data_IF_102468206768
#
_entry.id   IF_102468206768
#
_cell.length_a   1.000
_cell.length_b   1.000
_cell.length_c   1.000
_cell.angle_alpha   90.00
_cell.angle_beta   90.00
_cell.angle_gamma   90.00
#
_symmetry.space_group_name_H-M   'P 1'
#
loop_
_entity.id
_entity.type
_entity.pdbx_description
1 polymer ?
#
# COMPACT_ATOMS: atom_id res chain seq x y z
N UNK A 1 -3.34 -7.87 -13.32
CA UNK A 1 -4.18 -6.39 -12.35
C UNK A 1 -3.58 -6.32 -11.01
N UNK A 2 -3.14 -5.51 -10.11
CA UNK A 2 -3.54 -5.45 -9.21
C UNK A 2 -4.71 -5.82 -8.27
N UNK A 3 -4.53 -5.98 -6.89
CA UNK A 3 -5.77 -6.72 -5.73
C UNK A 3 -6.74 -5.70 -5.97
N UNK A 4 -6.27 -4.80 -5.66
CA UNK A 4 -7.26 -3.13 -6.39
C UNK A 4 -8.23 -3.51 -7.87
N UNK A 5 -7.71 -3.81 -8.73
CA UNK A 5 -8.12 -4.42 -10.08
C UNK A 5 -9.11 -5.13 -10.01
N UNK A 6 -8.35 -6.29 -9.28
CA UNK A 6 -9.69 -7.90 -9.54
C UNK A 6 -10.45 -7.25 -8.49
N UNK A 7 -10.70 -6.28 -7.69
CA UNK A 7 -11.56 -5.89 -6.61
C UNK A 7 -12.70 -5.13 -7.60
N UNK A 8 -12.30 -4.21 -8.21
CA UNK A 8 -13.21 -3.29 -9.12
C UNK A 8 -13.78 -4.21 -10.10
N UNK A 9 -12.72 -5.27 -10.85
CA UNK A 9 -13.55 -6.22 -12.10
C UNK A 9 -14.77 -6.90 -11.48
N UNK A 10 -14.32 -7.63 -9.89
CA UNK A 10 -15.54 -8.67 -9.25
C UNK A 10 -16.95 -7.49 -9.09
N UNK A 11 -16.23 -6.14 -8.94
CA UNK A 11 -17.94 -5.03 -8.60
C UNK A 11 -18.05 -4.92 -9.86
N UNK A 12 -17.82 -4.86 -11.28
CA UNK A 12 -18.60 -4.37 -12.55
C UNK A 12 -18.75 -5.89 -12.69
N UNK A 13 -18.78 -6.77 -12.42
CA UNK A 13 -19.91 -7.80 -13.14
C UNK A 13 -20.94 -7.95 -12.22
N UNK A 14 -20.60 -8.14 -10.60
CA UNK A 14 -21.59 -7.85 -9.83
C UNK A 14 -22.64 -6.47 -10.10
N UNK A 15 -22.42 -5.57 -10.64
CA UNK A 15 -22.99 -4.03 -10.77
C UNK A 15 -23.90 -4.94 -12.56
N UNK A 16 -23.29 -5.54 -13.27
CA UNK A 16 -23.80 -6.21 -14.20
C UNK A 16 -25.14 -7.41 -14.27
N UNK A 17 -24.54 -8.42 -13.06
CA UNK A 17 -25.16 -9.18 -12.82
C UNK A 17 -26.81 -8.56 -11.89
N UNK A 18 -26.38 -7.54 -11.51
CA UNK A 18 -27.97 -6.11 -10.82
C UNK A 18 -28.51 -5.56 -12.01
N UNK A 19 -27.85 -5.15 -13.03
CA UNK A 19 -28.74 -4.37 -14.00
C UNK A 19 -29.68 -5.87 -14.95
N UNK A 20 -29.24 -6.54 -14.79
CA UNK A 20 -29.57 -8.05 -15.39
C UNK A 20 -30.91 -8.63 -14.55
N UNK A 21 -30.59 -8.30 -13.41
CA UNK A 21 -31.62 -8.76 -12.56
C UNK A 21 -33.01 -7.77 -13.19
N UNK A 22 -32.41 -6.34 -12.75
CA UNK A 22 -34.12 -5.60 -12.64
C UNK A 22 -34.23 -5.69 -14.22
N UNK A 23 -33.68 -6.05 -15.79
CA UNK A 23 -34.52 -6.21 -16.63
C UNK A 23 -34.97 -7.54 -17.16
N UNK A 24 -35.94 -7.84 -16.21
CA UNK A 24 -36.60 -9.32 -16.08
C UNK A 24 -36.01 -10.61 -17.09
N UNK A 25 -35.20 -11.28 -16.38
CA UNK A 25 -34.58 -12.22 -16.77
C UNK A 25 -35.67 -13.54 -16.05
N UNK A 26 -35.53 -14.53 -16.80
CA UNK A 26 -36.57 -15.98 -16.75
C UNK A 26 -36.27 -16.96 -14.97
N UNK A 27 -37.24 -17.33 -14.64
CA UNK A 27 -36.71 -17.36 -12.62
C UNK A 27 -36.03 -18.29 -13.08
N UNK A 28 -35.30 -19.43 -13.79
CA UNK A 28 -33.86 -20.43 -13.69
C UNK A 28 -32.58 -19.86 -13.54
N UNK A 29 -32.69 -18.33 -14.69
CA UNK A 29 -31.66 -17.59 -14.68
C UNK A 29 -31.37 -16.90 -13.39
N UNK A 30 -32.63 -16.16 -12.47
CA UNK A 30 -32.41 -15.93 -11.67
C UNK A 30 -31.85 -16.52 -10.49
N UNK A 31 -32.09 -18.05 -10.43
CA UNK A 31 -31.25 -18.77 -9.07
C UNK A 31 -30.24 -18.98 -9.21
N UNK A 32 -29.57 -19.03 -10.99
CA UNK A 32 -28.36 -19.26 -10.93
C UNK A 32 -27.70 -17.47 -10.81
N UNK A 33 -28.07 -16.45 -10.94
CA UNK A 33 -27.59 -14.99 -10.70
C UNK A 33 -27.44 -15.15 -9.14
N UNK A 34 -28.47 -15.74 -8.06
CA UNK A 34 -28.29 -15.85 -6.91
C UNK A 34 -27.42 -16.76 -5.99
N UNK A 35 -27.34 -17.62 -6.79
CA UNK A 35 -25.77 -18.84 -6.55
C UNK A 35 -24.55 -17.99 -7.07
N UNK A 36 -24.46 -17.19 -8.03
CA UNK A 36 -23.16 -16.47 -8.57
C UNK A 36 -22.71 -14.79 -7.68
N UNK A 37 -24.08 -14.74 -7.22
CA UNK A 37 -24.00 -13.34 -6.37
C UNK A 37 -23.17 -13.71 -5.08
N UNK A 38 -23.45 -15.03 -4.32
CA UNK A 38 -23.11 -14.82 -3.04
C UNK A 38 -21.31 -15.34 -3.61
N UNK A 39 -21.08 -16.41 -4.39
CA UNK A 39 -19.11 -16.26 -4.75
C UNK A 39 -18.76 -15.44 -5.50
N UNK A 40 -19.40 -13.80 -5.95
CA UNK A 40 -19.01 -13.20 -5.96
C UNK A 40 -19.01 -12.42 -4.70
N UNK A 41 -19.66 -11.91 -3.74
CA UNK A 41 -19.89 -11.23 -2.57
C UNK A 41 -18.63 -12.05 -1.87
N UNK A 42 -18.20 -13.50 -1.39
CA UNK A 42 -17.07 -13.77 -0.98
C UNK A 42 -16.37 -13.40 -1.72
N UNK A 43 -15.44 -13.79 -2.93
CA UNK A 43 -14.81 -13.53 -3.36
C UNK A 43 -14.43 -12.46 -3.27
N UNK A 44 -15.35 -10.95 -3.55
CA UNK A 44 -14.89 -9.47 -2.99
C UNK A 44 -14.17 -9.46 -1.41
N UNK A 45 -14.83 -10.50 -1.07
CA UNK A 45 -14.34 -10.31 0.82
C UNK A 45 -13.08 -10.82 1.34
N UNK A 46 -12.92 -12.16 0.16
CA UNK A 46 -11.63 -12.87 0.48
C UNK A 46 -10.81 -11.64 -0.17
N UNK A 47 -10.82 -10.93 -1.86
CA UNK A 47 -9.70 -10.25 -2.46
C UNK A 47 -9.86 -9.33 -1.16
N UNK A 48 -10.47 -8.58 -0.60
CA UNK A 48 -10.22 -7.26 0.75
C UNK A 48 -9.46 -7.91 1.92
N UNK A 49 -9.72 -8.68 2.10
CA UNK A 49 -8.89 -9.49 3.28
C UNK A 49 -7.34 -9.39 2.75
N UNK A 50 -7.09 -10.10 1.78
CA UNK A 50 -5.69 -10.29 0.75
C UNK A 50 -4.88 -8.85 0.68
N UNK A 51 -5.79 -7.76 0.01
CA UNK A 51 -5.42 -6.68 0.09
C UNK A 51 -5.47 -5.57 1.18
N UNK A 52 -6.12 -5.86 2.09
CA UNK A 52 -6.11 -5.46 3.49
C UNK A 52 -4.14 -5.45 4.19
N UNK A 53 -4.43 -7.11 3.91
CA UNK A 53 -2.98 -7.85 4.85
C UNK A 53 -1.62 -7.00 4.01
N UNK A 54 -1.81 -7.57 2.33
CA UNK A 54 -0.41 -6.85 1.86
C UNK A 54 -0.15 -5.15 2.04
N UNK A 55 -1.44 -4.46 2.16
CA UNK A 55 -1.30 -3.03 2.45
C UNK A 55 -0.35 -2.43 3.78
N UNK A 56 -0.85 -3.36 4.87
CA UNK A 56 -0.49 -3.70 6.10
C UNK A 56 1.29 -4.14 6.28
N UNK A 57 1.50 -5.38 5.63
CA UNK A 57 2.96 -6.19 5.49
C UNK A 57 3.70 -6.00 4.35
N UNK A 58 3.21 -5.58 3.21
CA UNK A 58 4.42 -5.79 2.15
C UNK A 58 4.20 -4.27 1.81
N UNK A 59 5.26 -3.63 2.31
CA UNK A 59 5.74 -2.06 1.84
C UNK A 59 6.94 -2.21 0.60
N UNK A 60 7.28 -3.30 0.44
CA UNK A 60 9.25 -3.66 -0.35
C UNK A 60 8.06 -2.91 -1.78
N UNK A 61 8.81 -2.13 -2.52
CA UNK A 61 8.07 -0.85 -3.42
C UNK A 61 8.78 -1.76 -4.92
N UNK A 62 9.77 -2.53 -4.82
CA UNK A 62 10.43 -3.01 -5.95
C UNK A 62 9.25 -4.59 -6.40
N UNK A 63 8.55 -4.65 -5.00
CA UNK A 63 7.38 -5.53 -5.84
C UNK A 63 5.98 -5.28 -5.54
N UNK A 64 6.04 -3.69 -5.40
CA UNK A 64 4.90 -2.99 -5.79
C UNK A 64 4.68 -2.18 -7.03
N UNK A 65 5.86 -2.07 -7.71
CA UNK A 65 6.07 -1.20 -9.05
C UNK A 65 5.52 -2.43 -9.84
N UNK A 66 6.15 -3.42 -10.48
CA UNK A 66 5.44 -4.20 -11.36
C UNK A 66 3.69 -4.77 -10.94
N UNK A 67 3.39 -4.98 -9.79
CA UNK A 67 1.99 -4.63 -9.89
C UNK A 67 0.91 -3.54 -9.66
N UNK A 68 1.55 -2.71 -10.87
CA UNK A 68 0.90 -1.35 -10.77
C UNK A 68 0.17 -0.82 -9.50
N UNK A 69 0.86 -1.05 -8.22
CA UNK A 69 0.35 -0.81 -7.20
C UNK A 69 0.79 0.65 -6.59
N UNK A 70 2.15 1.12 -7.06
CA UNK A 70 2.92 2.23 -6.81
C UNK A 70 3.13 3.29 -7.33
N UNK A 71 2.72 4.27 -7.05
CA UNK A 71 2.73 5.60 -8.53
C UNK A 71 4.06 6.42 -7.64
N UNK A 72 4.75 7.21 -8.32
CA UNK A 72 5.23 8.59 -7.71
C UNK A 72 4.00 9.79 -7.73
N UNK A 73 5.17 10.92 -6.70
CA UNK A 73 3.89 12.02 -6.50
C UNK A 73 3.95 12.70 -7.95
N UNK A 74 4.66 12.71 -8.45
CA UNK A 74 4.69 13.90 -9.93
C UNK A 74 3.24 12.61 -10.79
N UNK A 75 3.10 11.26 -10.77
CA UNK A 75 2.37 10.65 -11.93
C UNK A 75 1.13 11.05 -10.90
N UNK A 76 0.74 10.80 -9.41
CA UNK A 76 -0.16 11.42 -8.70
C UNK A 76 -0.57 12.47 -8.84
N UNK A 77 0.21 13.87 -9.32
CA UNK A 77 -0.59 15.32 -8.97
C UNK A 77 -0.91 15.01 -10.70
N UNK A 78 -0.51 14.35 -11.74
CA UNK A 78 -1.22 14.42 -13.08
C UNK A 78 -2.76 13.84 -13.49
N UNK A 79 -3.16 12.76 -11.95
CA UNK A 79 -4.01 13.07 -12.24
C UNK A 79 -5.87 13.46 -11.99
N UNK A 80 -5.26 14.56 -11.03
CA UNK A 80 -6.19 15.60 -11.10
C UNK A 80 -6.51 16.63 -12.03
N UNK A 81 -5.03 17.15 -12.78
CA UNK A 81 -4.72 17.33 -14.39
C UNK A 81 -5.43 17.15 -15.27
N UNK A 82 -5.71 15.46 -15.52
CA UNK A 82 -6.46 14.77 -16.14
C UNK A 82 -8.03 14.83 -16.13
N UNK A 83 -8.51 15.12 -15.06
CA UNK A 83 -9.71 15.18 -14.50
C UNK A 83 -10.67 16.05 -14.45
N UNK A 84 -9.75 17.48 -14.38
CA UNK A 84 -9.73 19.03 -14.67
C UNK A 84 -11.04 19.10 -15.63
N UNK A 85 -10.83 18.57 -17.16
CA UNK A 85 -11.09 19.20 -17.98
C UNK A 85 -12.68 18.46 -17.97
N UNK A 86 -12.61 17.71 -18.15
CA UNK A 86 -14.17 16.82 -17.80
C UNK A 86 -14.87 17.78 -16.35
N UNK A 87 -14.18 18.03 -15.39
CA UNK A 87 -14.96 18.37 -14.15
C UNK A 87 -15.58 19.89 -14.62
N UNK A 88 -14.90 20.41 -15.43
CA UNK A 88 -15.08 21.59 -15.82
C UNK A 88 -16.51 21.91 -16.61
N UNK A 89 -16.19 21.21 -17.66
CA UNK A 89 -18.00 21.16 -18.39
C UNK A 89 -18.94 20.50 -17.73
N UNK A 90 -18.72 19.69 -16.95
CA UNK A 90 -20.27 19.29 -15.99
C UNK A 90 -20.37 20.85 -14.84
N UNK A 91 -19.37 21.40 -14.62
CA UNK A 91 -19.72 22.80 -13.45
C UNK A 91 -20.40 23.68 -14.40
N UNK A 92 -19.90 24.02 -15.83
CA UNK A 92 -20.70 24.76 -16.60
C UNK A 92 -22.13 24.19 -17.18
N UNK A 93 -22.00 23.25 -17.57
CA UNK A 93 -23.72 22.44 -17.52
C UNK A 93 -24.34 22.90 -16.32
N UNK A 94 -23.99 22.53 -15.07
CA UNK A 94 -24.57 22.68 -13.98
C UNK A 94 -25.00 24.20 -13.65
N UNK A 95 -24.60 25.00 -13.88
CA UNK A 95 -24.46 26.49 -13.51
C UNK A 95 -25.37 27.08 -14.55
N UNK A 96 -25.02 26.86 -15.67
CA UNK A 96 -26.27 27.10 -16.96
C UNK A 96 -27.78 26.22 -16.74
N UNK A 97 -27.84 25.76 -15.71
CA UNK A 97 -29.21 24.77 -15.11
C UNK A 97 -29.72 24.02 -16.76
N UNK A 98 -28.72 23.17 -17.47
CA UNK A 98 -29.23 22.40 -18.48
C UNK A 98 -30.61 21.83 -18.45
N UNK A 99 -31.07 21.49 -18.52
CA UNK A 99 -32.51 20.77 -18.41
C UNK A 99 -32.25 19.53 -18.15
N UNK A 100 -31.22 18.29 -18.56
CA UNK A 100 -31.17 17.07 -17.98
C UNK A 100 -29.54 17.07 -17.92
N UNK A 101 -28.88 17.71 -16.67
CA UNK A 101 -27.31 17.13 -16.39
C UNK A 101 -27.50 15.79 -16.04
N UNK A 102 -26.66 14.76 -16.84
CA UNK A 102 -26.25 13.48 -16.81
C UNK A 102 -26.40 12.93 -14.82
N UNK A 103 -27.23 12.06 -14.65
CA UNK A 103 -26.60 11.76 -13.36
C UNK A 103 -25.05 10.94 -13.16
N UNK A 104 -24.44 10.79 -14.25
CA UNK A 104 -23.22 10.10 -14.13
C UNK A 104 -22.14 11.08 -14.54
N UNK A 105 -22.37 12.19 -14.73
CA UNK A 105 -21.82 13.86 -14.41
C UNK A 105 -21.98 13.57 -13.21
N UNK A 106 -23.17 14.08 -12.56
CA UNK A 106 -23.01 14.70 -10.93
C UNK A 106 -22.50 13.17 -10.53
N UNK A 107 -22.69 12.52 -10.16
CA UNK A 107 -21.51 11.46 -9.54
C UNK A 107 -20.36 11.45 -9.76
N UNK A 108 -19.86 11.77 -10.98
CA UNK A 108 -18.75 11.84 -11.54
C UNK A 108 -18.20 13.48 -10.42
N UNK A 109 -18.87 14.25 -10.75
CA UNK A 109 -18.42 15.70 -10.42
C UNK A 109 -18.12 15.44 -8.19
N UNK A 110 -18.85 14.61 -7.63
CA UNK A 110 -18.75 14.01 -6.58
C UNK A 110 -17.59 13.75 -6.25
N UNK A 111 -17.34 12.43 -6.94
CA UNK A 111 -16.08 11.23 -7.12
C UNK A 111 -14.89 12.21 -7.17
N UNK A 112 -14.86 13.55 -8.32
CA UNK A 112 -13.82 14.26 -8.51
C UNK A 112 -13.49 15.25 -6.94
N UNK A 113 -14.01 15.54 -6.42
CA UNK A 113 -14.05 16.65 -5.91
C UNK A 113 -13.91 15.58 -3.93
N UNK A 114 -14.21 14.68 -4.22
CA UNK A 114 -13.67 14.07 -3.09
C UNK A 114 -12.24 13.24 -3.35
N UNK A 115 -11.60 13.28 -4.56
CA UNK A 115 -10.44 12.56 -4.60
C UNK A 115 -9.78 14.22 -4.21
N UNK A 116 -10.21 15.14 -5.28
CA UNK A 116 -9.08 16.09 -5.20
C UNK A 116 -8.86 16.56 -3.84
N UNK A 117 -10.27 17.12 -2.85
CA UNK A 117 -9.33 17.06 -1.54
C UNK A 117 -8.71 16.21 -0.87
N UNK A 118 -8.80 15.07 -1.41
CA UNK A 118 -8.14 14.15 -0.48
C UNK A 118 -6.75 14.21 -0.93
N UNK A 119 -6.24 14.47 -2.25
CA UNK A 119 -4.52 15.21 -2.73
C UNK A 119 -4.24 16.68 -2.22
N UNK A 120 -5.37 17.47 -2.14
CA UNK A 120 -4.88 18.78 -2.06
C UNK A 120 -4.41 19.03 -0.56
N UNK A 121 -5.67 18.56 0.17
CA UNK A 121 -6.00 19.14 1.91
C UNK A 121 -5.16 18.62 2.94
N UNK A 122 -5.27 17.26 2.72
CA UNK A 122 -4.35 16.45 4.31
C UNK A 122 -4.17 14.24 3.12
N UNK A 123 -3.25 13.95 3.87
CA UNK A 123 -3.35 12.62 3.27
C UNK A 123 -3.93 11.87 4.29
N UNK A 124 -4.84 12.20 5.12
CA UNK A 124 -5.84 12.07 6.27
C UNK A 124 -6.44 10.95 5.92
N UNK A 125 -6.99 9.76 6.52
CA UNK A 125 -8.07 9.03 6.33
C UNK A 125 -9.60 9.42 5.21
N UNK A 126 -9.51 8.68 4.60
CA UNK A 126 -10.52 8.94 3.62
C UNK A 126 -11.90 9.28 4.47
N UNK A 127 -12.11 8.65 5.80
CA UNK A 127 -13.25 9.01 6.43
C UNK A 127 -13.87 10.20 6.75
N UNK A 128 -12.19 11.34 6.87
CA UNK A 128 -12.20 12.47 7.51
C UNK A 128 -13.07 13.48 6.69
N UNK A 129 -12.98 13.38 5.05
CA UNK A 129 -13.85 14.16 4.17
C UNK A 129 -14.90 14.02 4.18
N UNK A 130 -15.71 12.86 4.33
CA UNK A 130 -16.94 12.39 4.18
C UNK A 130 -17.82 12.81 5.14
N UNK A 131 -17.27 13.28 6.54
CA UNK A 131 -17.88 13.90 7.14
C UNK A 131 -17.65 15.27 7.29
N UNK A 132 -17.41 16.21 6.62
CA UNK A 132 -17.48 17.32 5.99
C UNK A 132 -18.77 18.08 5.97
N UNK A 133 -19.79 18.96 6.49
CA UNK A 133 -21.03 19.56 6.51
C UNK A 133 -20.58 20.85 5.31
N UNK A 134 -21.60 21.31 4.85
CA UNK A 134 -21.43 23.01 4.34
C UNK A 134 -21.55 23.83 5.39
N UNK A 135 -21.53 23.76 6.60
CA UNK A 135 -21.49 24.45 7.57
C UNK A 135 -20.15 24.89 7.72
N UNK A 136 -19.45 24.07 7.64
CA UNK A 136 -18.03 23.56 8.40
C UNK A 136 -16.85 24.37 7.01
N UNK A 137 -17.30 24.14 5.95
CA UNK A 137 -16.99 24.86 4.70
C UNK A 137 -17.17 26.34 4.72
N UNK A 138 -18.36 26.94 4.87
CA UNK A 138 -19.01 28.16 5.35
C UNK A 138 -18.31 29.20 6.74
N UNK A 139 -17.74 28.34 7.82
CA UNK A 139 -17.14 28.63 8.85
C UNK A 139 -15.49 28.61 8.15
N UNK A 140 -14.68 27.87 7.52
CA UNK A 140 -13.44 28.07 6.65
C UNK A 140 -13.16 29.02 6.19
N UNK A 141 -14.38 29.41 5.67
CA UNK A 141 -14.10 30.74 4.78
C UNK A 141 -13.91 31.84 5.49
N UNK A 142 -14.49 31.49 6.69
CA UNK A 142 -14.45 33.21 7.59
C UNK A 142 -13.11 32.17 8.33
N UNK A 143 -12.47 31.75 8.99
CA UNK A 143 -11.56 31.03 9.52
C UNK A 143 -10.33 30.62 8.85
N UNK A 144 -10.00 31.53 7.72
CA UNK A 144 -8.37 31.64 6.73
C UNK A 144 -8.33 29.87 6.03
N UNK A 145 -10.05 29.44 6.22
CA UNK A 145 -9.73 28.16 5.29
C UNK A 145 -9.49 26.96 6.07
N UNK A 146 -9.09 27.18 7.80
CA UNK A 146 -9.36 25.92 8.84
C UNK A 146 -10.74 25.65 8.90
N UNK A 147 -10.56 24.44 8.87
CA UNK A 147 -11.47 23.34 9.94
C UNK A 147 -11.52 22.74 10.82
N UNK A 148 -11.99 22.96 12.10
CA UNK A 148 -11.22 22.04 12.87
C UNK A 148 -12.79 21.26 13.23
N UNK A 149 -11.76 20.08 13.92
CA UNK A 149 -13.15 19.15 13.68
C UNK A 149 -12.78 17.88 14.95
N UNK A 150 -14.03 17.62 15.68
CA UNK A 150 -14.01 16.53 17.03
C UNK A 150 -14.47 15.49 16.56
N UNK A 151 -15.02 15.54 16.11
CA UNK A 151 -16.21 13.68 15.17
C UNK A 151 -15.53 13.29 14.64
N UNK A 152 -14.22 13.63 13.98
CA UNK A 152 -13.36 12.33 13.33
C UNK A 152 -12.93 11.20 14.24
N UNK A 153 -12.54 9.95 13.77
CA UNK A 153 -12.02 9.01 14.47
C UNK A 153 -11.01 9.12 15.14
N UNK A 154 -10.03 9.97 14.77
CA UNK A 154 -8.82 10.24 15.54
C UNK A 154 -9.68 11.35 16.76
N UNK A 155 -10.20 11.66 16.70
CA UNK A 155 -10.56 12.55 17.86
C UNK A 155 -10.71 12.15 19.31
N UNK A 156 -10.68 10.91 19.23
CA UNK A 156 -10.67 10.05 20.63
C UNK A 156 -9.28 9.88 21.09
N UNK A 157 -8.34 10.13 20.39
CA UNK A 157 -6.87 9.52 20.68
C UNK A 157 -6.69 11.32 20.72
N UNK A 158 -6.57 12.42 19.96
CA UNK A 158 -6.28 13.73 19.71
C UNK A 158 -6.98 14.81 20.03
N UNK A 159 -8.10 15.05 20.99
CA UNK A 159 -8.93 15.56 21.05
C UNK A 159 -9.79 16.46 19.96
N UNK A 160 -9.09 16.79 19.10
CA UNK A 160 -9.27 17.16 17.53
C UNK A 160 -9.17 17.14 16.07
N UNK A 161 -8.86 17.38 15.17
CA UNK A 161 -8.39 17.63 14.03
C UNK A 161 -8.32 18.82 13.18
N UNK A 162 -7.56 19.11 12.29
CA UNK A 162 -7.80 20.57 11.50
C UNK A 162 -7.52 20.12 9.90
N UNK A 163 -8.43 20.58 9.09
CA UNK A 163 -8.17 20.79 7.73
C UNK A 163 -7.86 22.22 7.41
N UNK A 164 -6.98 22.32 6.33
CA UNK A 164 -6.78 23.65 6.30
C UNK A 164 -6.91 23.69 4.51
N UNK A 165 -7.67 24.15 4.05
CA UNK A 165 -8.13 24.36 2.44
C UNK A 165 -7.27 25.95 2.22
N UNK A 166 -6.66 26.05 0.99
CA UNK A 166 -6.14 27.31 0.39
C UNK A 166 -7.47 27.82 -0.49
N UNK A 167 -7.17 28.82 -1.04
CA UNK A 167 -7.96 29.55 -2.23
C UNK A 167 -8.28 28.59 -3.37
N UNK A 168 -7.67 27.89 -3.65
CA UNK A 168 -8.10 26.67 -4.75
C UNK A 168 -8.52 25.59 -4.29
N UNK A 169 -8.98 25.20 -3.08
CA UNK A 169 -9.59 24.20 -3.12
C UNK A 169 -10.91 24.52 -2.25
N UNK A 170 -11.18 26.31 -2.69
CA UNK A 170 -12.48 26.54 -2.73
C UNK A 170 -13.45 26.11 -3.84
N UNK A 171 -13.26 25.53 -4.51
CA UNK A 171 -13.77 24.99 -5.99
C UNK A 171 -14.88 23.95 -5.28
N UNK A 172 -14.78 23.58 -4.08
CA UNK A 172 -15.91 23.10 -2.75
C UNK A 172 -17.35 23.93 -3.26
N UNK A 173 -16.71 25.28 -3.26
CA UNK A 173 -17.92 26.35 -3.14
C UNK A 173 -18.90 26.09 -4.32
N UNK A 174 -17.99 25.94 -5.49
CA UNK A 174 -18.86 25.97 -6.81
C UNK A 174 -19.67 24.32 -6.91
N UNK A 175 -19.06 23.49 -6.17
CA UNK A 175 -19.75 22.13 -6.24
C UNK A 175 -20.81 22.50 -5.41
N UNK A 176 -20.96 22.78 -4.47
CA UNK A 176 -21.95 23.08 -3.00
C UNK A 176 -23.12 24.01 -3.83
N UNK A 177 -22.73 24.96 -4.50
CA UNK A 177 -23.98 25.52 -5.11
C UNK A 177 -24.60 24.92 -6.28
N UNK A 178 -23.72 24.89 -7.23
CA UNK A 178 -24.16 24.11 -8.74
C UNK A 178 -24.57 22.78 -8.65
N UNK A 179 -23.87 21.90 -7.66
CA UNK A 179 -23.71 20.44 -8.32
C UNK A 179 -24.41 19.38 -7.17
N UNK A 180 -24.29 19.75 -5.57
CA UNK A 180 -25.10 19.13 -4.92
C UNK A 180 -26.48 19.46 -4.89
N UNK A 181 -26.71 20.45 -5.14
CA UNK A 181 -28.46 21.22 -4.94
C UNK A 181 -29.31 20.16 -6.11
N UNK A 182 -29.03 19.53 -7.32
CA UNK A 182 -28.92 18.63 -8.20
C UNK A 182 -29.44 16.95 -7.96
N UNK A 183 -28.39 16.94 -6.76
CA UNK A 183 -28.29 15.31 -6.42
C UNK A 183 -29.64 15.40 -4.42
N UNK A 184 -30.42 16.56 -4.73
CA UNK A 184 -31.39 16.47 -3.74
C UNK A 184 -30.79 16.13 -2.27
N UNK A 185 -30.31 16.46 -1.84
CA UNK A 185 -29.33 15.95 -0.40
C UNK A 185 -30.52 16.24 0.60
N UNK A 186 -30.41 15.26 1.72
CA UNK A 186 -30.99 14.57 2.46
C UNK A 186 -30.58 14.94 4.08
N UNK A 187 -29.10 15.02 3.63
CA UNK A 187 -27.97 15.47 5.00
C UNK A 187 -27.37 16.60 5.05
N UNK A 188 -26.84 17.03 5.64
CA UNK A 188 -25.85 17.92 5.09
C UNK A 188 -24.33 17.96 5.50
N UNK A 189 -24.12 16.86 5.24
CA UNK A 189 -22.31 16.54 4.46
C UNK A 189 -22.86 17.00 3.00
N UNK A 190 -21.47 17.76 2.81
CA UNK A 190 -20.90 18.70 1.74
C UNK A 190 -21.17 17.16 0.27
N UNK A 191 -20.10 16.15 0.36
CA UNK A 191 -20.35 14.91 -0.53
C UNK A 191 -21.32 14.46 -0.41
N UNK A 192 -22.34 14.13 -1.60
CA UNK A 192 -23.50 13.01 -1.16
C UNK A 192 -23.31 12.68 -2.56
N UNK A 193 -24.19 11.31 -2.73
CA UNK A 193 -23.99 10.57 -3.54
C UNK A 193 -25.73 10.79 -4.51
N UNK A 194 -25.78 9.99 -5.95
CA UNK A 194 -27.33 10.06 -6.23
C UNK A 194 -28.44 10.30 -5.65
N UNK A 195 -28.30 9.48 -4.57
CA UNK A 195 -29.65 9.58 -3.22
C UNK A 195 -30.00 10.35 -2.71
N UNK A 196 -29.26 11.74 -2.54
CA UNK A 196 -29.27 12.63 -1.98
C UNK A 196 -28.80 12.33 -0.27
N UNK A 197 -28.01 10.51 -0.12
CA UNK A 197 -27.13 10.64 1.13
C UNK A 197 -25.57 11.09 1.14
N UNK A 198 -25.40 10.72 2.24
CA UNK A 198 -23.94 10.81 2.49
C UNK A 198 -23.17 10.13 1.62
N UNK A 199 -21.87 10.80 1.00
CA UNK A 199 -21.12 9.43 0.06
C UNK A 199 -19.92 8.83 1.39
N UNK A 200 -20.09 7.46 0.83
CA UNK A 200 -18.87 6.51 1.21
C UNK A 200 -17.80 5.57 0.80
N UNK A 201 -17.93 5.76 -0.27
CA UNK A 201 -16.93 4.88 -1.38
C UNK A 201 -15.83 5.16 -1.49
N UNK A 202 -14.96 6.81 -1.06
CA UNK A 202 -14.06 7.01 -1.43
C UNK A 202 -12.16 6.51 -1.87
N UNK A 203 -12.56 5.37 -1.03
CA UNK A 203 -11.71 4.41 -1.11
C UNK A 203 -11.37 3.68 -2.83
N UNK A 204 -12.63 3.68 -2.83
CA UNK A 204 -12.89 2.49 -4.86
C UNK A 204 -12.28 3.88 -5.77
N UNK A 205 -12.61 4.76 -5.48
CA UNK A 205 -12.99 5.80 -6.40
C UNK A 205 -11.53 6.10 -6.85
N UNK A 206 -10.81 6.55 -5.52
CA UNK A 206 -9.70 6.83 -5.98
C UNK A 206 -8.62 6.17 -6.47
N UNK A 207 -9.21 4.66 -6.16
CA UNK A 207 -8.24 3.58 -7.17
C UNK A 207 -8.84 3.77 -8.64
N UNK A 208 -10.24 3.67 -8.92
CA UNK A 208 -10.84 4.00 -10.10
C UNK A 208 -10.15 5.85 -11.02
N UNK A 209 -9.90 6.38 -10.33
CA UNK A 209 -10.05 7.71 -10.91
C UNK A 209 -8.01 7.61 -11.42
N UNK A 210 -7.47 7.53 -10.45
CA UNK A 210 -5.97 7.02 -10.77
C UNK A 210 -6.05 6.14 -11.46
N UNK A 211 -6.41 5.13 -11.96
CA UNK A 211 -6.20 3.89 -13.19
C UNK A 211 -6.71 4.66 -14.07
N UNK A 212 -7.67 5.46 -14.46
CA UNK A 212 -8.41 6.02 -15.74
C UNK A 212 -6.97 7.30 -16.11
N UNK A 213 -6.17 7.88 -15.20
CA UNK A 213 -5.28 8.32 -15.18
C UNK A 213 -3.93 8.37 -15.72
N UNK A 214 -3.36 7.01 -14.78
CA UNK A 214 -2.32 6.76 -14.79
C UNK A 214 -2.17 4.86 -15.42
N UNK A 215 -3.13 4.72 -15.36
CA UNK A 215 -3.15 2.86 -15.26
C UNK A 215 -2.95 1.75 -14.00
N UNK A 216 -2.54 2.93 -12.91
CA UNK A 216 -2.05 2.23 -11.63
C UNK A 216 -3.17 2.09 -11.08
N UNK A 217 -3.46 1.42 -9.84
CA UNK A 217 -4.27 0.87 -8.70
C UNK A 217 -3.46 1.73 -7.53
N UNK A 218 -3.88 2.71 -6.92
CA UNK A 218 -3.23 3.59 -6.05
C UNK A 218 -4.44 3.46 -4.77
N UNK A 219 -4.48 2.79 -3.77
CA UNK A 219 -5.18 2.57 -2.39
C UNK A 219 -4.96 4.10 -1.32
N UNK A 220 -6.13 4.71 -0.51
CA UNK A 220 -5.55 5.77 -0.07
C UNK A 220 -4.42 5.45 1.37
N UNK A 221 -4.60 4.10 1.89
CA UNK A 221 -3.20 3.98 2.55
C UNK A 221 -1.91 3.50 1.85
N UNK A 222 -2.33 3.01 0.65
CA UNK A 222 -0.67 2.98 -0.15
C UNK A 222 -0.57 5.09 -1.10
N UNK A 223 -1.36 5.59 -0.99
CA UNK A 223 -1.09 6.92 -1.19
C UNK A 223 -0.30 7.76 -0.02
N UNK A 224 -0.68 7.75 0.95
CA UNK A 224 0.01 7.51 2.37
C UNK A 224 1.62 7.07 2.34
N UNK A 225 1.48 6.06 2.25
CA UNK A 225 2.72 4.98 2.24
C UNK A 225 3.88 6.14 1.38
N UNK A 226 3.38 6.21 0.22
CA UNK A 226 4.01 7.03 -1.08
C UNK A 226 4.79 8.38 -0.50
N UNK A 227 3.56 9.31 -0.42
CA UNK A 227 3.56 10.63 0.43
C UNK A 227 4.78 10.55 1.59
N UNK A 228 5.02 9.29 2.57
CA UNK A 228 5.91 9.37 3.64
C UNK A 228 7.46 8.83 3.00
N UNK A 229 7.23 8.08 2.21
CA UNK A 229 8.54 7.87 1.06
C UNK A 229 9.28 9.12 0.50
N UNK A 230 8.52 10.17 -0.53
CA UNK A 230 8.91 10.76 -0.89
C UNK A 230 9.12 12.18 -0.10
N UNK A 231 9.29 12.30 0.94
CA UNK A 231 9.17 12.94 2.19
C UNK A 231 10.47 13.06 2.65
N UNK A 232 11.11 11.73 2.82
CA UNK A 232 12.28 11.82 2.90
C UNK A 232 13.26 12.23 1.89
N UNK A 233 12.89 11.83 0.93
CA UNK A 233 13.47 12.54 -0.33
C UNK A 233 13.87 13.78 -0.21
N UNK A 234 12.77 14.99 -0.23
CA UNK A 234 12.67 15.89 -0.55
C UNK A 234 12.78 16.80 0.63
N UNK A 235 12.17 16.45 1.91
CA UNK A 235 12.66 17.48 3.24
C UNK A 235 13.50 16.69 4.06
N UNK A 236 13.55 18.36 5.08
CA UNK A 236 15.08 17.97 6.35
C UNK A 236 13.79 16.92 7.21
N UNK A 237 14.53 16.63 8.61
CA UNK A 237 13.79 15.93 9.28
C UNK A 237 13.04 16.36 10.18
N UNK A 238 13.00 17.72 10.52
CA UNK A 238 11.68 18.41 10.99
C UNK A 238 10.53 18.32 10.37
N UNK A 239 10.47 19.21 8.98
CA UNK A 239 9.31 18.79 7.62
C UNK A 239 8.72 17.53 7.82
N UNK A 240 9.87 16.50 8.24
CA UNK A 240 9.34 15.08 7.53
C UNK A 240 8.10 14.77 8.65
N UNK A 241 9.00 15.16 10.37
CA UNK A 241 8.61 14.94 11.18
C UNK A 241 6.70 15.34 11.06
N UNK A 242 6.61 16.81 10.85
CA UNK A 242 5.20 17.61 10.60
C UNK A 242 4.41 16.77 9.42
N UNK A 243 4.94 16.74 8.18
CA UNK A 243 4.46 16.07 7.89
C UNK A 243 3.95 14.15 8.09
N UNK A 244 4.34 13.53 8.85
CA UNK A 244 4.09 12.35 9.45
C UNK A 244 3.33 12.52 11.07
N UNK A 245 3.12 13.46 11.77
CA UNK A 245 2.27 13.56 12.36
C UNK A 245 1.06 14.64 11.81
N UNK A 246 0.84 15.49 10.79
CA UNK A 246 -0.56 15.92 9.72
C UNK A 246 -0.60 14.43 9.47
N UNK A 247 -0.45 13.31 8.79
CA UNK A 247 -1.49 11.95 8.44
C UNK A 247 -1.66 11.17 9.30
N UNK A 248 -1.39 12.03 10.95
CA UNK A 248 -1.64 10.81 11.86
C UNK A 248 -1.56 9.56 11.77
N UNK A 249 -0.57 9.00 11.12
CA UNK A 249 0.04 7.39 10.92
C UNK A 249 0.40 7.16 11.98
N UNK A 250 -0.14 5.81 12.23
CA UNK A 250 0.04 5.27 13.64
C UNK A 250 0.95 3.62 13.30
N UNK A 251 0.74 3.45 11.80
CA UNK A 251 1.95 2.60 11.53
C UNK A 251 3.25 2.45 11.92
N UNK A 252 3.77 1.63 13.04
CA UNK A 252 4.94 1.21 13.19
C UNK A 252 5.88 0.46 12.32
N UNK A 253 5.33 -0.28 11.39
CA UNK A 253 5.69 -1.26 10.06
C UNK A 253 5.67 0.13 9.37
N UNK A 254 5.20 0.78 9.01
CA UNK A 254 5.35 1.94 7.75
C UNK A 254 6.93 2.74 8.36
N UNK A 255 6.58 3.13 9.74
CA UNK A 255 7.72 4.41 10.39
C UNK A 255 9.02 3.13 10.20
N UNK A 256 8.87 1.70 10.63
CA UNK A 256 10.53 0.99 10.87
C UNK A 256 11.27 0.75 9.11
N UNK A 257 10.29 0.84 8.10
CA UNK A 257 10.70 0.42 6.84
C UNK A 257 10.86 1.63 6.48
N UNK A 258 10.45 2.22 6.90
CA UNK A 258 10.90 4.24 6.22
C UNK A 258 12.11 4.35 6.87
N UNK A 259 12.30 4.52 7.96
CA UNK A 259 13.81 4.48 8.93
C UNK A 259 14.69 3.93 8.07
N UNK A 260 14.65 2.62 7.76
CA UNK A 260 15.45 1.21 7.27
C UNK A 260 15.77 1.97 5.44
N UNK A 261 14.72 2.42 4.71
CA UNK A 261 15.11 3.12 3.56
C UNK A 261 16.08 4.13 3.95
N UNK A 262 15.84 4.67 4.82
CA UNK A 262 16.64 6.11 4.90
C UNK A 262 18.01 5.47 5.65
N UNK A 263 18.19 4.63 6.34
CA UNK A 263 19.29 4.05 7.34
C UNK A 263 20.52 3.60 5.93
N UNK A 264 19.30 3.34 4.58
CA UNK A 264 20.52 2.16 3.92
C UNK A 264 20.73 3.12 2.49
N UNK A 265 19.93 4.31 2.58
CA UNK A 265 20.81 5.41 1.69
C UNK A 265 21.65 6.36 2.31
N UNK A 266 21.44 6.64 3.92
CA UNK A 266 22.50 6.81 4.38
C UNK A 266 23.91 6.19 4.38
N UNK A 267 23.52 5.04 4.62
CA UNK A 267 24.66 3.76 4.61
C UNK A 267 25.63 3.71 3.02
N UNK A 268 24.63 3.99 1.98
CA UNK A 268 25.44 4.00 0.47
C UNK A 268 26.08 5.20 0.58
N UNK A 269 25.14 6.85 0.61
CA UNK A 269 26.12 7.89 0.59
C UNK A 269 27.13 8.01 1.59
N UNK A 270 27.24 7.19 2.71
CA UNK A 270 28.07 7.51 3.48
C UNK A 270 29.20 6.45 3.57
N UNK A 271 29.43 5.43 2.68
CA UNK A 271 30.00 4.57 2.22
C UNK A 271 30.72 5.40 0.77
N UNK A 272 30.10 6.17 0.23
CA UNK A 272 30.41 7.18 -0.83
C UNK A 272 31.43 8.45 -0.79
N UNK A 273 31.51 8.82 0.78
CA UNK A 273 31.90 9.65 1.52
C UNK A 273 32.94 9.35 1.80
N UNK A 274 32.95 8.16 2.64
CA UNK A 274 34.52 7.48 3.31
C UNK A 274 35.16 7.04 1.62
N UNK A 275 34.80 6.72 0.79
CA UNK A 275 35.57 6.20 -0.37
C UNK A 275 36.27 7.45 -0.91
N UNK A 276 35.70 8.57 -1.06
CA UNK A 276 36.08 10.15 -1.05
C UNK A 276 36.89 10.89 -0.40
N UNK A 277 37.12 10.23 0.93
CA UNK A 277 38.08 10.78 2.14
C UNK A 277 39.01 9.33 2.04
N UNK A 278 39.31 8.46 2.04
CA UNK A 278 40.37 7.41 1.50
C UNK A 278 41.08 8.22 0.64
N UNK A 279 40.72 8.29 -0.35
CA UNK A 279 41.78 8.92 -1.11
C UNK A 279 42.36 8.30 -2.36
N UNK A 280 43.60 8.04 -2.69
CA UNK A 280 44.67 7.25 -3.66
C UNK A 280 45.07 5.93 -2.15
N UNK A 281 44.88 6.21 -1.40
CA UNK A 281 45.18 5.08 -0.02
C UNK A 281 44.09 4.14 -0.06
N UNK A 282 42.98 4.51 -0.06
CA UNK A 282 41.90 3.69 -0.01
C UNK A 282 41.73 2.56 -1.33
N UNK A 283 42.21 3.46 -2.93
CA UNK A 283 42.31 2.43 -4.15
C UNK A 283 43.59 1.55 -3.86
N UNK A 284 45.05 2.11 -3.47
CA UNK A 284 45.86 1.09 -2.89
C UNK A 284 45.43 -0.12 -2.27
N UNK A 285 44.62 0.30 -1.29
CA UNK A 285 44.05 -0.99 -0.13
C UNK A 285 43.04 -2.13 -0.47
N UNK A 286 42.27 -1.74 -1.84
CA UNK A 286 41.57 -2.17 -2.46
C UNK A 286 41.96 -3.20 -3.67
N UNK A 287 43.14 -2.73 -3.83
CA UNK A 287 43.85 -3.53 -4.65
C UNK A 287 44.62 -4.77 -4.08
N UNK A 288 45.11 -3.97 -3.20
CA UNK A 288 46.09 -5.01 -2.27
C UNK A 288 45.24 -6.65 -1.63
N UNK A 289 43.91 -6.03 -1.64
CA UNK A 289 42.75 -7.10 -1.47
C UNK A 289 42.37 -7.93 -2.06
N UNK A 290 43.04 -6.71 -3.29
CA UNK A 290 41.95 -7.83 -4.88
C UNK A 290 43.32 -8.90 -4.84
N UNK A 291 44.89 -8.66 -5.01
CA UNK A 291 45.67 -9.09 -5.05
C UNK A 291 45.80 -10.34 -3.88
N UNK A 292 45.60 -10.42 -2.74
CA UNK A 292 45.20 -11.53 -2.03
C UNK A 292 44.52 -12.40 -2.15
N UNK A 293 43.04 -12.04 -2.77
CA UNK A 293 42.00 -12.97 -3.83
C UNK A 293 42.53 -13.73 -5.05
N UNK A 294 43.18 -12.85 -5.87
CA UNK A 294 44.23 -13.50 -7.05
C UNK A 294 45.17 -14.74 -6.55
N UNK A 295 46.35 -14.04 -5.49
CA UNK A 295 47.12 -15.25 -4.79
C UNK A 295 46.02 -17.17 -4.50
N UNK A 296 45.35 -15.79 -3.79
CA UNK A 296 44.65 -17.46 -3.53
C UNK A 296 44.02 -18.38 -5.02
N UNK A 297 43.87 -18.15 -5.84
CA UNK A 297 43.26 -18.21 -6.94
C UNK A 297 44.42 -19.46 -7.81
N UNK A 298 45.63 -18.56 -7.42
CA UNK A 298 46.11 -19.18 -8.50
C UNK A 298 47.22 -20.43 -7.79
N UNK A 299 46.68 -20.91 -6.49
CA UNK A 299 47.73 -22.11 -6.21
C UNK A 299 47.29 -23.09 -6.60
N UNK A 300 45.85 -23.36 -7.27
CA UNK A 300 44.86 -24.56 -7.49
C UNK A 300 44.90 -24.89 -9.18
N UNK A 301 45.68 -24.77 -9.90
CA UNK A 301 46.05 -25.47 -10.94
C UNK A 301 46.97 -26.36 -11.16
N UNK A 302 47.60 -27.20 -10.54
CA UNK A 302 48.43 -28.74 -10.93
C UNK A 302 47.78 -29.88 -10.68
N UNK A 303 47.48 -30.52 -11.15
CA UNK A 303 47.56 -32.17 -10.97
C UNK A 303 47.88 -32.34 -12.30
N UNK A 304 48.88 -34.09 -12.11
CA UNK A 304 48.41 -35.64 -11.73
C UNK A 304 49.73 -36.35 -11.41
N UNK A 305 49.86 -37.79 -10.96
CA UNK A 305 48.74 -38.34 -10.58
C UNK A 305 49.78 -39.86 -9.96
N UNK A 306 49.70 -40.77 -9.21
CA UNK A 306 49.56 -41.63 -8.56
C UNK A 306 49.32 -42.50 -7.61
N UNK A 307 48.48 -43.36 -7.45
CA UNK A 307 47.73 -44.16 -6.52
C UNK A 307 48.09 -44.98 -5.38
N UNK A 308 47.51 -44.70 -4.75
CA UNK A 308 46.83 -46.14 -3.92
C UNK A 308 45.68 -45.18 -2.66
N UNK A 309 44.65 -46.29 -2.45
CA UNK A 309 43.38 -46.29 -1.77
C UNK A 309 42.57 -45.24 -1.55
N UNK A 310 40.93 -45.09 -1.34
CA UNK A 310 40.46 -43.79 -2.25
C UNK A 310 39.63 -43.33 -1.06
N UNK A 311 39.78 -41.93 -0.57
CA UNK A 311 38.66 -41.50 0.06
C UNK A 311 38.13 -40.28 -0.85
N UNK A 312 36.84 -40.03 -0.93
CA UNK A 312 36.01 -39.46 -2.02
C UNK A 312 36.10 -38.04 -2.20
N UNK A 313 36.56 -37.08 -3.08
CA UNK A 313 36.13 -35.37 -3.09
C UNK A 313 34.57 -35.44 -2.32
N UNK A 314 34.61 -34.36 -2.19
CA UNK A 314 33.02 -33.18 -2.24
C UNK A 314 33.05 -31.97 -1.32
N UNK A 315 32.89 -31.00 -2.06
CA UNK A 315 32.44 -29.47 -1.88
C UNK A 315 32.35 -28.81 -0.33
N UNK A 316 32.57 -27.39 -1.47
CA UNK A 316 32.12 -26.05 -0.11
C UNK A 316 30.54 -26.24 -0.51
N UNK A 317 30.07 -26.78 -1.15
CA UNK A 317 28.58 -26.48 -1.48
C UNK A 317 27.99 -26.98 -0.50
N UNK A 318 28.34 -28.32 0.54
CA UNK A 318 28.17 -29.26 1.45
C UNK A 318 27.50 -28.74 2.56
N UNK A 319 28.75 -28.06 3.61
CA UNK A 319 28.74 -27.07 4.27
C UNK A 319 27.39 -26.50 4.68
N UNK A 320 26.95 -25.73 4.17
CA UNK A 320 25.57 -25.31 3.88
C UNK A 320 24.55 -26.40 3.70
N UNK A 321 24.86 -26.91 2.81
CA UNK A 321 23.59 -28.33 2.90
C UNK A 321 23.37 -28.93 4.13
N UNK A 322 24.60 -29.15 4.93
CA UNK A 322 24.66 -30.10 6.17
C UNK A 322 24.29 -29.44 7.36
N UNK A 323 24.29 -28.49 7.08
CA UNK A 323 23.84 -27.70 8.65
C UNK A 323 22.15 -27.30 8.20
N UNK A 324 21.96 -27.34 7.05
CA UNK A 324 20.14 -27.67 6.61
C UNK A 324 19.65 -28.50 6.69
N UNK A 325 19.86 -29.59 6.34
CA UNK A 325 20.04 -30.84 6.59
C UNK A 325 20.00 -31.52 8.33
N UNK A 326 21.02 -31.03 8.85
CA UNK A 326 21.25 -31.30 10.57
C UNK A 326 19.77 -30.66 11.38
N UNK A 327 19.63 -29.58 10.94
CA UNK A 327 18.65 -29.23 11.45
C UNK A 327 16.93 -29.58 10.93
N UNK A 328 16.78 -30.18 9.73
CA UNK A 328 15.77 -30.93 9.15
C UNK A 328 15.51 -31.89 10.17
N UNK A 329 16.55 -32.75 10.33
CA UNK A 329 16.43 -34.03 11.45
C UNK A 329 16.08 -33.56 12.41
N UNK A 330 16.70 -32.40 13.55
CA UNK A 330 16.19 -31.56 14.59
C UNK A 330 14.67 -31.50 14.83
N UNK A 331 14.11 -30.99 13.69
CA UNK A 331 12.93 -30.83 13.79
C UNK A 331 11.75 -32.06 13.57
N UNK A 332 12.02 -33.10 12.72
CA UNK A 332 11.46 -34.12 12.66
C UNK A 332 11.56 -34.76 13.97
N UNK A 333 12.68 -34.90 14.32
CA UNK A 333 13.09 -35.61 15.89
C UNK A 333 12.03 -35.10 16.69
N UNK A 334 12.36 -33.62 17.12
CA UNK A 334 11.30 -32.89 17.74
C UNK A 334 9.97 -33.52 17.59
N UNK A 335 9.54 -33.43 16.60
CA UNK A 335 7.81 -33.54 16.01
C UNK A 335 7.78 -35.38 16.49
N UNK A 336 8.71 -35.96 16.45
CA UNK A 336 8.45 -37.66 17.11
C UNK A 336 8.25 -37.43 18.01
N UNK A 337 8.76 -36.64 19.09
CA UNK A 337 9.30 -37.25 20.58
C UNK A 337 8.28 -36.04 21.16
N UNK A 338 7.68 -34.89 20.85
CA UNK A 338 6.98 -33.59 21.54
C UNK A 338 5.64 -33.42 20.74
N UNK A 339 5.43 -33.87 19.60
CA UNK A 339 4.40 -33.67 18.36
C UNK A 339 4.53 -32.30 18.30
N UNK A 340 3.13 -31.49 17.73
CA UNK A 340 3.66 -30.36 17.06
C UNK A 340 3.70 -29.42 18.37
N UNK A 341 3.91 -29.67 19.39
CA UNK A 341 4.51 -28.69 20.08
C UNK A 341 6.03 -27.95 20.22
N UNK A 342 6.07 -27.07 19.18
CA UNK A 342 7.09 -26.33 18.68
C UNK A 342 7.88 -25.21 19.79
N UNK A 343 7.18 -25.05 21.10
CA UNK A 343 7.76 -23.80 21.94
C UNK A 343 8.72 -24.89 22.55
N UNK A 344 8.25 -26.32 22.80
CA UNK A 344 9.30 -27.41 23.54
C UNK A 344 10.74 -27.92 22.95
N UNK A 345 10.35 -28.13 21.57
CA UNK A 345 11.17 -28.13 20.55
C UNK A 345 12.29 -27.09 20.16
N UNK A 346 11.97 -26.11 20.63
CA UNK A 346 13.07 -24.82 20.56
C UNK A 346 13.73 -24.78 21.50
N UNK A 347 13.47 -24.64 22.84
CA UNK A 347 13.88 -24.76 23.88
C UNK A 347 14.93 -26.24 24.09
N UNK A 348 14.58 -27.10 23.71
CA UNK A 348 15.30 -28.26 24.21
C UNK A 348 16.81 -28.40 24.08
N UNK A 349 17.61 -28.64 24.89
CA UNK A 349 19.10 -28.53 24.87
C UNK A 349 19.96 -29.49 23.87
N UNK A 350 19.00 -30.35 23.35
CA UNK A 350 20.21 -31.14 22.60
C UNK A 350 19.76 -30.69 20.99
N UNK A 351 18.94 -30.08 20.91
CA UNK A 351 18.66 -29.12 19.43
C UNK A 351 19.26 -27.52 19.46
N UNK A 352 20.50 -27.92 18.94
CA UNK A 352 21.58 -26.86 18.75
C UNK A 352 20.47 -25.18 18.05
N UNK A 353 19.46 -24.63 17.56
CA UNK A 353 18.39 -23.87 16.96
C UNK A 353 19.52 -22.13 17.29
N UNK A 354 20.03 -21.64 16.35
CA UNK A 354 20.08 -20.28 16.22
C UNK A 354 19.45 -19.66 17.40
N UNK A 355 20.19 -18.40 18.35
CA UNK A 355 19.61 -17.93 19.68
C UNK A 355 18.81 -16.83 18.39
N UNK A 356 17.40 -16.73 19.08
CA UNK A 356 16.60 -15.78 18.73
C UNK A 356 15.60 -16.39 17.74
N UNK A 357 15.24 -17.79 16.98
CA UNK A 357 14.33 -18.54 16.73
C UNK A 357 13.50 -18.65 16.86
N UNK A 358 12.16 -18.27 16.48
CA UNK A 358 10.77 -18.49 16.83
C UNK A 358 10.11 -19.86 16.53
N UNK A 359 9.55 -20.44 17.32
CA UNK A 359 8.49 -21.45 17.35
C UNK A 359 7.59 -21.56 15.89
N UNK A 360 7.22 -19.85 15.52
CA UNK A 360 6.48 -19.82 14.27
C UNK A 360 7.31 -20.24 13.26
N UNK A 361 8.78 -20.29 13.28
CA UNK A 361 9.98 -20.58 11.72
C UNK A 361 9.47 -21.66 12.07
N UNK A 362 10.29 -22.67 12.71
CA UNK A 362 9.98 -24.28 12.72
C UNK A 362 9.02 -24.62 12.47
N UNK A 363 7.70 -24.41 12.70
CA UNK A 363 6.45 -24.71 12.08
C UNK A 363 6.64 -24.86 10.33
N UNK A 364 7.01 -23.19 10.02
CA UNK A 364 6.72 -22.87 8.40
C UNK A 364 7.82 -23.79 7.95
N UNK A 365 8.99 -23.80 8.17
CA UNK A 365 9.86 -25.02 7.54
C UNK A 365 9.53 -26.29 7.88
N UNK A 366 8.46 -27.10 9.06
CA UNK A 366 8.32 -28.63 8.83
C UNK A 366 7.06 -28.09 7.77
N UNK A 367 6.37 -28.03 7.51
CA UNK A 367 5.41 -28.03 6.00
C UNK A 367 6.49 -27.86 4.85
N UNK A 368 7.23 -26.77 5.37
CA UNK A 368 8.28 -27.07 3.57
C UNK A 368 9.12 -27.67 3.33
N UNK A 369 9.35 -28.71 4.39
CA UNK A 369 9.71 -30.10 4.07
C UNK A 369 8.87 -31.36 4.58
N UNK A 370 7.11 -31.10 4.54
CA UNK A 370 6.39 -32.48 4.50
C UNK A 370 6.18 -32.71 5.72
N UNK A 371 6.98 -32.62 6.79
CA UNK A 371 6.85 -33.12 7.95
C UNK A 371 5.73 -33.17 9.04
N UNK A 372 4.23 -32.06 8.41
CA UNK A 372 3.32 -32.20 8.92
C UNK A 372 2.03 -31.37 7.79
#
# INVERSE_FOLDING_TARGET
>A
MGNSGQLGYMTSIFELLDFRKFNSPSGAVLQNFSVTEVYIKRAKKCLSKVMRSHWTTDLDIETLKPRRSWASLAELQTVISFHIPRYKIILDECKNKSPVVSATNLTFATRFLAVFMFFKVKGCRPMTYLHLTVSLFESAKRNKGIVDQTTFKTAKKYGFDSLCFDEISLDVDNYVRYVRPLLQPWCDYSLVNRNGIQFQKLTEILSILVFQAIGKYVHPTRYRQIIETESVQIFNVEEQKLVSEDQKHSSNVARVHYQKLRSRDVAIKGRTCKEKLRGLHGAKMNTCVQQLKQEHCSEHESKNDNETTPIPETTTENVSAQIHERRGQFIERGIKRFGARWCSILRHPEYNFQPGREARTLRLRAIQQKLI
#
